data_IF_097222247512
#
_entry.id   IF_097222247512
#
_cell.length_a   1.000
_cell.length_b   1.000
_cell.length_c   1.000
_cell.angle_alpha   90.00
_cell.angle_beta   90.00
_cell.angle_gamma   90.00
#
_symmetry.space_group_name_H-M   'P 1'
#
loop_
_entity.id
_entity.type
_entity.pdbx_description
1 polymer ?
#
# COMPACT_ATOMS: atom_id res chain seq x y z
N UNK A 1 23.82 -63.83 -52.69
CA UNK A 1 23.07 -64.81 -51.25
C UNK A 1 23.64 -64.39 -50.07
N UNK A 2 22.93 -63.35 -49.06
CA UNK A 2 23.07 -63.28 -47.86
C UNK A 2 24.07 -62.92 -46.97
N UNK A 3 24.09 -61.52 -46.88
CA UNK A 3 23.74 -61.15 -45.29
C UNK A 3 24.82 -61.26 -44.38
N UNK A 4 25.64 -60.50 -43.78
CA UNK A 4 24.63 -59.18 -42.66
C UNK A 4 25.92 -58.37 -42.39
N UNK A 5 25.37 -57.42 -41.55
CA UNK A 5 26.37 -56.29 -40.51
C UNK A 5 26.67 -54.99 -41.32
N UNK A 6 25.50 -54.19 -41.09
CA UNK A 6 26.06 -52.78 -40.50
C UNK A 6 25.12 -52.07 -39.23
N UNK A 7 25.22 -52.25 -37.94
CA UNK A 7 24.76 -51.36 -36.80
C UNK A 7 24.62 -50.06 -37.01
N UNK A 8 22.72 -49.80 -37.03
CA UNK A 8 21.82 -48.79 -36.86
C UNK A 8 21.69 -48.73 -35.87
N UNK A 9 22.19 -47.49 -34.49
CA UNK A 9 21.08 -47.70 -33.45
C UNK A 9 19.93 -46.51 -33.82
N UNK A 10 18.70 -47.13 -33.59
CA UNK A 10 17.85 -46.16 -33.73
C UNK A 10 17.01 -46.13 -32.03
N UNK A 11 17.27 -45.05 -31.99
CA UNK A 11 16.86 -44.64 -30.36
C UNK A 11 14.98 -44.40 -30.57
N UNK A 12 14.56 -45.43 -30.13
CA UNK A 12 13.21 -45.72 -30.18
C UNK A 12 12.60 -44.11 -28.96
N UNK A 13 11.50 -43.17 -29.30
CA UNK A 13 11.34 -42.18 -28.52
C UNK A 13 9.92 -42.99 -27.99
N UNK A 14 9.60 -43.50 -27.03
CA UNK A 14 8.47 -43.82 -26.19
C UNK A 14 7.90 -43.29 -25.65
N UNK A 15 6.26 -42.32 -25.83
CA UNK A 15 5.81 -41.50 -25.13
C UNK A 15 4.81 -42.33 -23.69
N UNK A 16 5.47 -41.79 -22.96
CA UNK A 16 4.70 -41.89 -21.13
C UNK A 16 3.72 -40.83 -21.18
N UNK A 17 2.62 -41.08 -21.25
CA UNK A 17 1.50 -40.61 -20.87
C UNK A 17 0.86 -41.42 -20.01
N UNK A 18 1.24 -41.14 -18.69
CA UNK A 18 -0.02 -42.28 -17.63
C UNK A 18 -0.60 -41.19 -16.60
N UNK A 19 -1.33 -40.00 -16.71
CA UNK A 19 -1.91 -39.77 -15.78
C UNK A 19 -3.03 -40.42 -14.75
N UNK A 20 -2.31 -40.80 -13.85
CA UNK A 20 -3.35 -42.10 -12.58
C UNK A 20 -4.01 -40.76 -11.76
N UNK A 21 -5.37 -41.05 -12.63
CA UNK A 21 -6.40 -40.20 -11.29
C UNK A 21 -6.50 -41.09 -10.22
N UNK A 22 -5.92 -40.61 -8.94
CA UNK A 22 -6.37 -40.83 -7.73
C UNK A 22 -7.68 -39.81 -7.29
N UNK A 23 -8.46 -40.68 -7.53
CA UNK A 23 -9.96 -40.08 -6.74
C UNK A 23 -9.56 -40.33 -5.52
N UNK A 24 -9.62 -39.12 -4.96
CA UNK A 24 -9.60 -38.66 -3.40
C UNK A 24 -11.34 -38.94 -3.25
N UNK A 25 -11.80 -40.23 -2.47
CA UNK A 25 -13.26 -39.95 -1.87
C UNK A 25 -13.49 -39.09 -0.80
N UNK A 26 -13.96 -37.99 -1.16
CA UNK A 26 -14.59 -36.83 -0.30
C UNK A 26 -15.03 -37.62 1.55
N UNK A 27 -14.46 -37.84 2.22
CA UNK A 27 -15.48 -37.58 3.74
C UNK A 27 -16.41 -36.56 4.18
N UNK A 28 -17.54 -36.60 3.92
CA UNK A 28 -18.73 -35.46 4.29
C UNK A 28 -18.39 -35.50 5.50
N UNK A 29 -18.91 -34.30 6.29
CA UNK A 29 -19.11 -34.01 7.59
C UNK A 29 -17.52 -33.93 8.58
N UNK A 30 -17.70 -32.20 8.73
CA UNK A 30 -17.78 -31.59 9.74
C UNK A 30 -17.47 -30.11 8.88
N UNK A 31 -18.29 -29.11 9.49
CA UNK A 31 -18.34 -27.61 9.97
C UNK A 31 -18.59 -26.87 8.30
N UNK A 32 -19.59 -26.20 7.51
CA UNK A 32 -20.31 -25.02 6.51
C UNK A 32 -19.97 -24.46 7.45
N UNK A 33 -18.75 -23.50 7.74
CA UNK A 33 -19.11 -22.68 7.53
C UNK A 33 -18.08 -21.69 6.34
N UNK A 34 -18.62 -20.79 5.38
CA UNK A 34 -17.86 -20.27 4.54
C UNK A 34 -17.04 -19.24 4.81
N UNK A 35 -15.66 -19.75 5.15
CA UNK A 35 -14.35 -18.92 4.59
C UNK A 35 -14.43 -17.79 4.19
N UNK A 36 -14.48 -16.84 4.64
CA UNK A 36 -15.20 -15.40 3.45
C UNK A 36 -13.68 -15.10 2.92
N UNK A 37 -13.91 -15.51 1.65
CA UNK A 37 -12.97 -14.99 0.49
C UNK A 37 -11.85 -13.96 0.78
N UNK A 38 -12.50 -12.76 1.45
CA UNK A 38 -12.15 -12.03 2.25
C UNK A 38 -12.36 -11.34 3.46
N UNK A 39 -10.92 -10.57 4.50
CA UNK A 39 -11.35 -10.50 5.53
C UNK A 39 -11.41 -8.73 5.49
N UNK A 40 -12.49 -8.29 5.95
CA UNK A 40 -12.51 -6.79 6.20
C UNK A 40 -12.37 -6.14 7.64
N UNK A 41 -11.72 -5.79 8.19
CA UNK A 41 -11.26 -5.59 9.49
C UNK A 41 -11.63 -3.70 9.79
N UNK A 42 -12.54 -3.30 10.22
CA UNK A 42 -12.77 -2.46 10.99
C UNK A 42 -12.32 -2.03 12.41
N UNK A 43 -11.43 -0.75 12.27
CA UNK A 43 -10.45 -0.29 13.15
C UNK A 43 -11.16 0.30 13.85
N UNK A 44 -11.49 0.44 14.85
CA UNK A 44 -12.25 1.64 15.80
C UNK A 44 -12.03 1.81 17.24
N UNK A 45 -11.94 3.19 17.32
CA UNK A 45 -11.54 3.76 18.40
C UNK A 45 -12.33 5.21 18.84
N UNK A 46 -12.05 5.26 20.00
CA UNK A 46 -12.39 7.32 20.83
C UNK A 46 -11.05 8.00 19.66
N UNK A 47 -11.02 9.39 20.13
CA UNK A 47 -9.95 10.12 19.57
C UNK A 47 -9.11 9.89 20.48
N UNK A 48 -7.96 10.01 20.45
CA UNK A 48 -6.72 9.76 21.55
C UNK A 48 -6.36 8.83 21.99
N UNK A 49 -6.59 7.68 21.08
CA UNK A 49 -6.75 6.28 21.83
C UNK A 49 -5.15 5.62 21.26
N UNK A 50 -4.04 6.06 20.01
CA UNK A 50 -3.24 5.54 19.75
C UNK A 50 -3.59 5.26 18.10
N UNK A 51 -4.63 4.86 18.20
CA UNK A 51 -5.43 4.48 16.81
C UNK A 51 -3.88 4.52 15.59
N UNK A 52 -3.78 5.85 15.24
CA UNK A 52 -2.67 5.57 14.06
C UNK A 52 -1.33 5.07 14.41
N UNK A 53 -1.03 4.98 15.46
CA UNK A 53 0.37 4.63 15.06
C UNK A 53 -0.13 2.72 15.73
N UNK A 54 -0.95 2.20 17.06
CA UNK A 54 -1.79 0.76 16.33
C UNK A 54 -1.54 0.34 15.43
N UNK A 55 -2.73 1.13 14.12
CA UNK A 55 -2.84 0.54 13.16
C UNK A 55 -1.81 0.39 12.33
N UNK A 56 -0.56 1.50 11.75
CA UNK A 56 0.99 1.75 11.13
C UNK A 56 1.26 0.59 11.96
N UNK A 57 1.78 0.14 13.36
CA UNK A 57 2.41 -0.98 13.63
C UNK A 57 1.66 -2.50 13.53
N UNK A 58 0.64 -2.58 13.89
CA UNK A 58 -0.29 -3.53 13.44
C UNK A 58 -0.10 -3.90 11.89
N UNK A 59 -0.38 -2.84 10.81
CA UNK A 59 -0.08 -2.74 9.62
C UNK A 59 1.26 -3.40 8.72
N UNK A 60 2.46 -3.03 9.77
CA UNK A 60 3.75 -3.57 9.37
C UNK A 60 3.62 -4.79 9.97
N UNK A 61 3.13 -5.71 10.76
CA UNK A 61 3.34 -6.64 11.29
C UNK A 61 2.32 -7.98 10.02
N UNK A 62 1.80 -7.25 9.11
CA UNK A 62 1.00 -7.99 8.17
C UNK A 62 1.70 -8.12 6.69
N UNK A 63 1.36 -9.47 6.06
CA UNK A 63 2.05 -9.50 4.91
C UNK A 63 1.38 -8.19 3.49
N UNK A 64 2.22 -7.40 3.48
CA UNK A 64 1.99 -6.51 2.28
C UNK A 64 1.12 -7.17 1.47
N UNK A 65 1.67 -7.88 0.70
CA UNK A 65 1.18 -8.98 -0.50
C UNK A 65 -0.33 -9.63 0.04
N UNK A 66 -1.13 -9.26 0.94
CA UNK A 66 -2.19 -10.20 1.68
C UNK A 66 -3.40 -9.21 2.17
N UNK A 67 -2.30 -7.85 2.52
CA UNK A 67 -3.11 -7.26 3.31
C UNK A 67 -3.18 -4.98 2.98
N UNK A 68 -4.26 -4.42 2.63
CA UNK A 68 -4.39 -3.30 2.31
C UNK A 68 -5.32 -2.70 3.02
N UNK A 69 -4.55 -1.29 3.91
CA UNK A 69 -4.95 -0.36 4.68
C UNK A 69 -5.98 0.65 3.71
N UNK A 70 -7.20 1.35 4.53
CA UNK A 70 -7.99 1.73 3.85
C UNK A 70 -8.16 3.20 5.09
N UNK A 71 -8.16 4.13 4.88
CA UNK A 71 -8.09 4.98 5.86
C UNK A 71 -9.20 5.86 5.18
N UNK A 72 -10.51 5.64 6.05
CA UNK A 72 -11.84 5.92 5.82
C UNK A 72 -12.03 6.89 6.79
N UNK A 73 -11.57 7.88 7.05
CA UNK A 73 -11.46 9.32 7.55
C UNK A 73 -10.83 10.40 6.64
N UNK A 74 -11.52 11.35 6.65
CA UNK A 74 -10.89 12.45 6.03
C UNK A 74 -10.33 13.76 7.26
N UNK A 75 -9.41 12.70 8.05
CA UNK A 75 -8.83 13.66 8.66
C UNK A 75 -7.50 14.37 8.94
N UNK A 76 -7.08 13.81 7.44
CA UNK A 76 -5.66 14.59 6.69
C UNK A 76 -4.29 13.56 7.02
N UNK A 77 -5.01 12.40 8.17
CA UNK A 77 -3.45 11.74 8.59
C UNK A 77 -3.09 10.45 7.75
N UNK A 78 -1.82 9.79 8.25
CA UNK A 78 -1.81 8.52 7.54
C UNK A 78 -0.75 8.10 7.65
N UNK A 79 -0.01 6.93 7.10
CA UNK A 79 1.36 6.39 7.36
C UNK A 79 2.35 7.92 7.24
N UNK A 80 2.36 8.82 6.33
CA UNK A 80 3.56 9.69 6.32
C UNK A 80 2.77 10.51 7.20
N UNK A 81 2.03 10.72 8.10
CA UNK A 81 2.02 11.46 9.58
C UNK A 81 2.52 10.82 10.70
N UNK A 82 3.02 9.58 10.32
CA UNK A 82 4.24 8.72 11.49
C UNK A 82 5.70 8.72 11.11
N UNK A 83 5.47 9.05 9.92
CA UNK A 83 6.85 8.99 9.25
C UNK A 83 7.36 10.50 9.42
N UNK A 84 6.88 11.25 9.01
CA UNK A 84 7.68 12.96 9.06
C UNK A 84 7.96 13.74 10.06
N UNK A 85 8.44 15.06 9.98
CA UNK A 85 8.91 15.67 11.14
C UNK A 85 7.75 16.39 11.89
N UNK A 86 7.30 16.24 13.19
CA UNK A 86 5.94 16.51 14.18
C UNK A 86 5.44 18.07 13.68
N UNK A 87 6.63 18.94 13.19
CA UNK A 87 5.99 20.00 13.54
C UNK A 87 5.47 20.63 11.25
N UNK A 88 6.42 19.85 10.67
CA UNK A 88 6.04 20.30 9.52
C UNK A 88 4.75 19.23 8.68
N UNK A 89 4.65 17.87 9.59
CA UNK A 89 3.44 17.28 9.30
C UNK A 89 2.31 18.21 10.03
N UNK A 90 1.99 18.77 11.17
CA UNK A 90 1.38 19.93 11.61
C UNK A 90 0.61 20.84 10.74
N UNK A 91 1.87 21.56 10.44
CA UNK A 91 2.04 22.70 9.46
C UNK A 91 1.17 22.85 7.86
N UNK A 92 1.53 21.03 7.65
CA UNK A 92 1.04 20.59 6.19
C UNK A 92 -0.66 20.39 6.45
N UNK A 93 -0.60 19.46 7.60
CA UNK A 93 -1.81 18.94 7.64
C UNK A 93 -3.48 19.60 7.48
N UNK A 94 -4.23 19.32 6.69
CA UNK A 94 -5.51 19.84 5.95
C UNK A 94 -6.65 18.23 6.55
N UNK A 95 -7.32 18.86 7.48
CA UNK A 95 -8.71 18.16 7.43
C UNK A 95 -9.79 18.25 6.30
N UNK A 96 -10.50 17.22 5.82
CA UNK A 96 -11.39 17.43 4.68
C UNK A 96 -13.18 17.26 5.56
N UNK A 97 -14.26 17.63 4.36
CA UNK A 97 -15.24 17.33 5.04
C UNK A 97 -15.91 16.07 4.56
N UNK A 98 -16.54 15.01 6.29
CA UNK A 98 -17.22 14.39 6.13
C UNK A 98 -18.68 14.33 5.48
N UNK A 99 -18.13 14.54 4.10
CA UNK A 99 -19.71 14.78 2.88
C UNK A 99 -20.44 12.96 2.32
N UNK A 100 -20.96 13.16 1.39
CA UNK A 100 -21.90 12.24 1.03
C UNK A 100 -20.75 11.54 -0.05
N UNK A 101 -19.82 12.75 -1.20
CA UNK A 101 -19.19 12.18 -1.83
C UNK A 101 -18.14 11.42 -1.08
N UNK A 102 -17.55 12.33 -0.52
CA UNK A 102 -16.40 11.47 0.37
C UNK A 102 -16.70 10.20 0.88
N UNK A 103 -17.86 9.94 1.20
CA UNK A 103 -18.16 8.67 2.07
C UNK A 103 -18.18 7.39 0.70
N UNK A 104 -19.01 7.96 -0.22
CA UNK A 104 -19.34 6.90 -1.59
C UNK A 104 -18.18 6.64 -1.67
N UNK A 105 -16.85 7.05 -2.15
CA UNK A 105 -15.54 7.06 -2.23
C UNK A 105 -15.02 6.11 -1.02
N UNK A 106 -15.25 6.24 0.17
CA UNK A 106 -14.88 5.12 0.95
C UNK A 106 -15.60 3.81 0.85
N UNK A 107 -16.69 3.99 0.68
CA UNK A 107 -17.69 2.84 0.55
C UNK A 107 -17.07 1.85 -0.89
N UNK A 108 -17.19 2.28 -2.05
CA UNK A 108 -16.88 2.21 -3.23
C UNK A 108 -15.31 1.47 -2.98
N UNK A 109 -14.28 2.19 -2.41
CA UNK A 109 -12.99 1.65 -1.66
C UNK A 109 -13.11 0.26 -1.46
N UNK A 110 -13.80 0.12 -0.51
CA UNK A 110 -13.36 -0.75 0.71
C UNK A 110 -14.63 -1.96 -0.40
N UNK A 111 -15.08 -1.54 -1.09
CA UNK A 111 -16.17 -2.82 -2.01
C UNK A 111 -15.29 -3.11 -3.23
N UNK A 112 -14.73 -2.32 -3.50
CA UNK A 112 -13.52 -3.04 -4.70
C UNK A 112 -12.30 -3.67 -3.98
N UNK A 113 -12.00 -3.28 -3.12
CA UNK A 113 -11.06 -4.36 -2.04
C UNK A 113 -11.03 -5.55 -2.04
N UNK A 114 -12.04 -6.00 -2.80
CA UNK A 114 -12.54 -7.64 -2.79
C UNK A 114 -11.98 -8.77 -3.14
N UNK A 115 -10.84 -8.59 -4.15
CA UNK A 115 -9.62 -9.39 -4.15
C UNK A 115 -8.28 -9.18 -3.83
N UNK A 116 -8.34 -8.61 -2.10
CA UNK A 116 -7.25 -8.57 -0.99
C UNK A 116 -7.68 -9.46 0.14
N UNK A 117 -7.12 -10.11 0.21
CA UNK A 117 -7.00 -11.21 1.57
C UNK A 117 -7.57 -10.51 2.60
N UNK A 118 -6.69 -9.54 2.79
CA UNK A 118 -7.49 -8.65 4.12
C UNK A 118 -7.37 -7.37 4.05
N UNK A 119 -8.14 -6.37 3.97
CA UNK A 119 -8.55 -5.60 4.23
C UNK A 119 -8.65 -4.59 5.34
N UNK A 120 -7.76 -4.07 6.25
CA UNK A 120 -8.21 -2.70 7.20
C UNK A 120 -8.51 -1.93 6.83
N UNK A 121 -9.63 -1.15 7.68
CA UNK A 121 -10.65 -0.05 7.38
C UNK A 121 -10.31 1.14 8.64
N UNK A 122 -9.59 1.89 8.42
CA UNK A 122 -9.63 2.81 10.03
C UNK A 122 -10.41 4.06 9.71
N UNK A 123 -11.18 4.08 10.76
CA UNK A 123 -12.05 5.10 10.99
C UNK A 123 -12.55 5.84 11.82
N UNK A 124 -13.18 6.99 11.56
CA UNK A 124 -13.39 8.26 12.09
C UNK A 124 -13.71 7.71 13.48
N UNK A 125 -13.18 8.56 14.55
CA UNK A 125 -13.31 8.27 16.06
C UNK A 125 -14.61 8.63 16.88
N UNK A 126 -15.52 8.89 15.91
CA UNK A 126 -17.03 8.78 16.09
C UNK A 126 -17.93 7.60 15.92
N UNK A 127 -18.67 7.41 16.95
CA UNK A 127 -20.16 7.14 16.31
C UNK A 127 -21.11 7.61 15.63
N UNK A 128 -21.22 7.28 14.31
CA UNK A 128 -22.45 8.35 13.50
C UNK A 128 -22.94 7.34 12.18
N UNK A 129 -24.14 7.90 11.32
CA UNK A 129 -24.99 7.16 10.76
C UNK A 129 -24.01 7.14 9.67
N UNK A 130 -22.75 7.82 9.11
CA UNK A 130 -21.97 7.75 8.09
C UNK A 130 -21.38 6.11 8.56
N UNK A 131 -20.66 6.33 9.98
CA UNK A 131 -19.73 5.07 10.33
C UNK A 131 -20.21 3.98 10.71
N UNK A 132 -21.45 4.00 10.29
CA UNK A 132 -22.52 2.89 10.20
C UNK A 132 -22.58 2.10 9.01
N UNK A 133 -22.39 3.10 7.83
CA UNK A 133 -22.27 2.47 6.26
C UNK A 133 -21.18 2.10 6.29
N UNK A 134 -20.08 2.41 6.44
CA UNK A 134 -18.70 1.26 6.55
C UNK A 134 -18.86 0.14 7.29
N UNK A 135 -19.68 0.52 9.07
CA UNK A 135 -19.56 -1.19 9.37
C UNK A 135 -20.49 -2.18 8.47
N UNK A 136 -21.07 -1.68 7.87
CA UNK A 136 -21.65 -2.68 7.19
C UNK A 136 -20.95 -3.24 6.02
N UNK A 137 -19.99 -2.85 6.02
CA UNK A 137 -18.86 -3.58 4.98
C UNK A 137 -18.15 -4.51 5.33
N UNK A 138 -17.88 -4.72 6.93
CA UNK A 138 -16.80 -5.13 7.92
C UNK A 138 -17.09 -6.71 7.76
N UNK A 139 -16.46 -7.17 7.85
CA UNK A 139 -16.34 -8.64 8.87
C UNK A 139 -15.97 -8.90 9.77
N UNK A 140 -15.21 -8.17 10.46
CA UNK A 140 -14.83 -8.34 11.87
C UNK A 140 -14.18 -7.13 12.18
N UNK A 141 -14.08 -6.34 13.75
CA UNK A 141 -13.73 -5.42 14.08
C UNK A 141 -12.60 -5.36 15.08
N UNK A 142 -11.92 -4.62 15.39
CA UNK A 142 -11.13 -4.30 16.35
C UNK A 142 -11.42 -3.21 17.22
N UNK A 143 -11.56 -2.97 18.44
CA UNK A 143 -11.54 -1.52 19.47
C UNK A 143 -10.67 -1.58 20.11
N UNK A 144 -10.42 -0.26 20.26
CA UNK A 144 -9.08 0.21 21.09
C UNK A 144 -9.58 1.26 22.01
N UNK A 145 -9.51 1.27 23.08
CA UNK A 145 -9.91 2.12 23.89
C UNK A 145 -8.83 2.56 24.59
N UNK A 146 -8.72 3.89 25.55
CA UNK A 146 -7.66 4.30 26.49
C UNK A 146 -8.71 3.49 27.56
N UNK A 147 -7.79 2.87 28.78
CA UNK A 147 -7.87 2.30 30.00
C UNK A 147 -8.72 3.40 31.01
N UNK A 148 -9.41 4.59 30.55
CA UNK A 148 -9.37 5.49 32.01
C UNK A 148 -11.14 5.41 31.34
N UNK A 149 -11.28 4.83 30.01
CA UNK A 149 -12.34 5.13 29.50
C UNK A 149 -13.28 3.81 28.77
N UNK A 150 -13.50 3.22 29.91
CA UNK A 150 -14.12 1.56 29.91
C UNK A 150 -15.68 1.96 28.99
N UNK A 151 -16.64 3.03 29.37
CA UNK A 151 -17.78 2.81 28.77
C UNK A 151 -18.01 3.81 27.06
N UNK A 152 -16.73 4.31 27.31
CA UNK A 152 -16.36 4.62 25.30
C UNK A 152 -16.76 3.20 24.67
N UNK A 153 -15.44 2.17 25.26
CA UNK A 153 -15.12 1.02 24.37
C UNK A 153 -16.24 0.30 24.70
N UNK A 154 -17.04 0.07 25.64
CA UNK A 154 -18.68 -0.48 25.53
C UNK A 154 -19.44 0.15 24.50
N UNK A 155 -19.67 1.41 24.26
CA UNK A 155 -20.67 1.77 22.83
C UNK A 155 -19.89 1.73 21.48
N UNK A 156 -18.50 1.08 21.30
CA UNK A 156 -18.03 0.79 20.41
C UNK A 156 -18.39 -1.07 20.07
N UNK A 157 -18.22 -1.21 21.08
CA UNK A 157 -18.41 -3.35 21.49
C UNK A 157 -19.52 -3.18 20.93
N UNK A 158 -20.78 -2.54 21.33
CA UNK A 158 -22.12 -2.88 21.09
C UNK A 158 -22.34 -2.32 19.58
N UNK A 159 -21.73 -1.09 19.52
CA UNK A 159 -22.50 -0.79 18.02
C UNK A 159 -21.35 -1.72 17.01
N UNK A 160 -20.51 -2.12 17.32
CA UNK A 160 -19.61 -3.62 16.38
C UNK A 160 -20.61 -4.83 16.19
N UNK A 161 -21.30 -5.30 17.46
CA UNK A 161 -22.05 -6.37 17.58
C UNK A 161 -23.42 -6.00 16.74
N UNK A 162 -24.34 -4.59 16.35
CA UNK A 162 -25.54 -4.19 16.16
C UNK A 162 -25.53 -4.36 14.77
N UNK A 163 -23.95 -3.99 14.17
CA UNK A 163 -23.31 -4.06 12.60
C UNK A 163 -23.00 -5.41 12.35
N UNK A 164 -22.99 -6.61 13.03
CA UNK A 164 -23.11 -7.79 12.99
C UNK A 164 -21.52 -8.08 12.57
N UNK A 165 -20.75 -7.77 13.23
CA UNK A 165 -19.09 -7.82 13.15
C UNK A 165 -18.67 -8.25 14.21
N UNK A 166 -17.53 -9.26 13.86
CA UNK A 166 -17.22 -10.57 14.76
C UNK A 166 -16.14 -9.58 15.54
N UNK A 167 -16.42 -9.40 17.03
CA UNK A 167 -14.83 -8.79 17.79
C UNK A 167 -13.31 -9.65 18.01
N UNK A 168 -12.82 -9.16 17.23
CA UNK A 168 -11.70 -9.96 17.11
C UNK A 168 -10.28 -9.75 18.51
N UNK A 169 -11.22 -8.76 18.70
CA UNK A 169 -9.92 -7.80 19.93
C UNK A 169 -10.77 -6.92 20.38
N UNK A 170 -10.99 -6.53 21.84
CA UNK A 170 -11.27 -5.33 22.42
C UNK A 170 -9.98 -4.40 23.72
N UNK A 171 -9.17 -3.91 23.07
CA UNK A 171 -7.80 -3.29 23.58
C UNK A 171 -8.11 -2.10 24.24
N UNK A 172 -7.09 -2.17 25.66
CA UNK A 172 -6.98 -0.75 26.22
C UNK A 172 -5.90 -0.67 26.30
N UNK A 173 -5.73 0.86 25.93
CA UNK A 173 -4.32 1.27 25.64
C UNK A 173 -4.13 2.54 26.57
N UNK A 174 -2.56 2.23 27.08
CA UNK A 174 -1.96 3.04 28.06
C UNK A 174 -0.56 3.90 27.38
N UNK A 175 -0.43 4.98 27.92
CA UNK A 175 0.98 5.40 27.61
C UNK A 175 2.28 5.06 28.94
N UNK A 176 1.47 4.61 29.50
CA UNK A 176 2.17 4.16 30.48
C UNK A 176 2.14 2.66 31.30
N UNK A 177 2.44 1.78 31.63
CA UNK A 177 2.32 0.67 32.59
C UNK A 177 3.03 -0.53 31.61
N UNK A 178 2.52 -1.80 32.17
CA UNK A 178 2.96 -2.97 31.30
C UNK A 178 1.93 -3.70 30.92
N UNK A 179 1.88 -4.13 29.58
CA UNK A 179 1.22 -5.14 28.56
C UNK A 179 1.10 -5.94 29.73
N UNK A 180 -0.51 -6.17 29.38
CA UNK A 180 -1.29 -8.02 30.00
C UNK A 180 -2.27 -8.06 29.32
N UNK A 181 -2.34 -9.85 29.42
CA UNK A 181 -3.35 -10.35 28.60
C UNK A 181 -4.15 -10.75 29.70
N UNK A 182 -5.36 -10.36 29.61
CA UNK A 182 -6.89 -10.51 29.65
C UNK A 182 -7.08 -12.04 28.67
N UNK A 183 -7.26 -13.20 29.11
CA UNK A 183 -7.83 -14.58 28.33
C UNK A 183 -8.97 -13.80 27.22
N UNK A 184 -8.60 -14.82 26.13
CA UNK A 184 -9.77 -15.05 24.98
C UNK A 184 -11.32 -15.00 26.06
N UNK A 185 -12.28 -14.25 25.92
CA UNK A 185 -13.57 -14.59 26.01
C UNK A 185 -14.36 -15.61 25.67
N UNK A 186 -15.31 -16.11 26.21
CA UNK A 186 -16.12 -17.10 25.44
C UNK A 186 -16.81 -17.09 23.80
N UNK A 187 -16.57 -15.90 23.43
CA UNK A 187 -17.00 -15.40 22.04
C UNK A 187 -15.64 -15.72 21.37
N UNK A 188 -14.21 -15.72 21.80
CA UNK A 188 -12.91 -15.95 21.05
C UNK A 188 -12.22 -14.38 21.07
N UNK A 189 -12.83 -13.44 21.70
CA UNK A 189 -12.32 -11.89 21.34
C UNK A 189 -11.35 -11.82 22.55
N UNK A 190 -10.09 -11.09 21.93
CA UNK A 190 -9.38 -11.19 22.64
C UNK A 190 -9.33 -9.53 23.56
N UNK A 191 -8.69 -9.84 25.19
CA UNK A 191 -9.43 -8.76 25.87
C UNK A 191 -7.20 -8.51 26.78
N UNK A 192 -6.98 -7.76 25.86
CA UNK A 192 -5.15 -7.14 26.16
C UNK A 192 -5.48 -5.40 26.23
N UNK A 193 -4.40 -5.43 27.01
CA UNK A 193 -3.20 -4.12 27.04
C UNK A 193 -2.81 -4.00 25.94
N UNK A 194 -2.55 -2.72 25.58
CA UNK A 194 -1.45 -1.82 24.73
C UNK A 194 -0.51 -0.73 25.25
N UNK A 195 0.78 -0.99 25.43
CA UNK A 195 1.25 0.34 25.95
C UNK A 195 2.03 1.13 25.19
N UNK A 196 2.55 2.12 25.34
CA UNK A 196 3.53 3.13 24.39
C UNK A 196 3.29 3.06 23.16
N UNK A 197 1.67 3.50 23.00
CA UNK A 197 1.27 4.16 21.74
C UNK A 197 1.63 5.42 21.22
N UNK A 198 2.91 5.65 21.56
CA UNK A 198 3.34 7.55 21.06
C UNK A 198 3.65 7.77 19.99
N UNK A 199 3.08 8.27 19.01
CA UNK A 199 3.46 9.05 17.93
C UNK A 199 5.14 9.42 17.42
N UNK A 200 6.11 8.91 16.36
CA UNK A 200 7.59 8.90 16.57
C UNK A 200 8.20 7.81 17.36
N UNK A 201 7.84 7.08 17.58
CA UNK A 201 8.42 5.83 18.55
C UNK A 201 8.39 4.35 17.85
N UNK A 202 9.09 3.84 17.92
CA UNK A 202 9.63 2.55 17.64
C UNK A 202 8.48 1.62 18.39
N UNK A 203 7.12 1.28 18.13
CA UNK A 203 6.78 0.81 19.34
C UNK A 203 6.30 -0.97 19.26
N UNK A 204 7.52 -1.67 20.14
CA UNK A 204 7.15 -2.97 20.21
C UNK A 204 6.35 -3.73 20.86
N UNK A 205 5.43 -4.43 20.70
CA UNK A 205 4.01 -5.06 21.79
C UNK A 205 3.91 -6.36 21.30
N UNK A 206 3.92 -7.20 21.91
CA UNK A 206 3.56 -8.53 22.37
C UNK A 206 1.95 -8.51 22.06
N UNK A 207 1.78 -7.64 22.36
CA UNK A 207 -0.12 -7.31 21.76
C UNK A 207 -0.61 -7.60 20.73
N UNK A 208 0.49 -6.31 20.00
CA UNK A 208 -0.18 -6.08 18.45
C UNK A 208 0.70 -7.46 18.00
N UNK A 209 2.24 -7.93 18.23
CA UNK A 209 2.43 -9.30 17.73
C UNK A 209 1.56 -10.44 17.82
N UNK A 210 0.68 -10.98 18.73
CA UNK A 210 0.08 -11.63 18.90
C UNK A 210 -1.53 -11.84 18.59
N UNK A 211 -1.63 -10.60 18.32
CA UNK A 211 -3.01 -9.46 17.23
C UNK A 211 -2.66 -10.29 16.10
N UNK A 212 -1.52 -9.71 15.37
CA UNK A 212 -1.15 -10.18 13.72
C UNK A 212 -1.44 -11.65 13.74
N UNK A 213 -0.65 -12.66 14.48
CA UNK A 213 -0.65 -13.56 14.48
C UNK A 213 -2.08 -14.55 14.27
N UNK A 214 -2.79 -13.77 15.16
CA UNK A 214 -4.53 -14.36 15.35
C UNK A 214 -4.76 -13.79 13.84
N UNK A 215 -5.20 -12.97 13.26
CA UNK A 215 -5.72 -12.71 12.56
C UNK A 215 -5.06 -13.08 11.08
N UNK A 216 -3.69 -13.58 11.07
CA UNK A 216 -2.86 -14.33 9.77
C UNK A 216 -3.42 -15.48 9.80
N UNK A 217 -3.93 -16.40 11.15
CA UNK A 217 -4.40 -17.71 11.40
C UNK A 217 -5.86 -17.85 10.79
N UNK A 218 -6.49 -16.76 10.44
CA UNK A 218 -7.97 -16.89 10.15
C UNK A 218 -8.07 -16.06 9.12
N UNK A 219 -7.02 -15.05 8.17
CA UNK A 219 -7.12 -14.93 7.52
C UNK A 219 -7.11 -15.43 5.95
N UNK A 220 -7.94 -15.42 5.15
CA UNK A 220 -8.11 -16.05 4.05
C UNK A 220 -6.43 -16.32 3.05
N UNK A 221 -5.67 -17.00 2.86
CA UNK A 221 -4.29 -17.31 2.23
C UNK A 221 -4.77 -17.06 0.87
N UNK A 222 -3.69 -16.14 0.13
CA UNK A 222 -3.49 -16.20 -1.49
C UNK A 222 -1.61 -16.06 -1.64
N UNK A 223 -1.48 -17.04 -2.22
CA UNK A 223 -0.21 -17.04 -2.75
C UNK A 223 0.89 -15.95 -2.73
N UNK A 224 1.98 -15.80 -2.92
CA UNK A 224 3.20 -14.50 -3.32
C UNK A 224 3.53 -15.04 -4.52
N UNK A 225 3.85 -14.25 -5.14
CA UNK A 225 4.31 -14.07 -6.86
C UNK A 225 6.23 -13.65 -6.00
N UNK A 226 6.73 -14.75 -6.58
CA UNK A 226 8.18 -14.74 -6.10
C UNK A 226 9.40 -14.07 -7.13
N UNK A 227 9.13 -13.18 -7.88
CA UNK A 227 10.08 -12.87 -8.69
C UNK A 227 9.90 -11.70 -9.05
N UNK A 228 10.85 -11.14 -9.52
CA UNK A 228 10.63 -9.29 -9.27
C UNK A 228 10.11 -8.37 -10.62
N UNK A 229 10.43 -9.22 -11.61
CA UNK A 229 9.28 -9.10 -13.45
C UNK A 229 8.82 -10.26 -13.45
N UNK A 230 7.53 -10.49 -13.29
CA UNK A 230 6.86 -11.22 -14.34
C UNK A 230 6.21 -10.76 -15.33
N UNK A 231 6.39 -12.33 -16.57
CA UNK A 231 5.59 -12.15 -17.70
C UNK A 231 4.55 -12.57 -17.76
N UNK A 232 3.52 -12.16 -18.02
CA UNK A 232 2.33 -12.53 -18.14
C UNK A 232 2.16 -12.37 -19.98
N UNK A 233 1.13 -12.77 -20.44
CA UNK A 233 0.75 -13.33 -21.19
C UNK A 233 1.02 -11.53 -22.39
N UNK A 234 0.61 -10.24 -21.93
CA UNK A 234 0.12 -9.17 -22.29
C UNK A 234 0.60 -7.79 -21.59
N UNK A 235 1.48 -8.37 -20.51
CA UNK A 235 1.97 -7.27 -19.50
C UNK A 235 3.16 -7.95 -18.74
N UNK A 236 3.98 -7.19 -18.61
CA UNK A 236 5.12 -7.03 -17.33
C UNK A 236 4.54 -6.98 -16.14
N UNK A 237 4.87 -7.48 -14.43
CA UNK A 237 4.20 -7.01 -13.32
C UNK A 237 5.36 -6.70 -12.72
N UNK A 238 6.10 -5.43 -11.83
CA UNK A 238 7.05 -5.36 -10.79
C UNK A 238 6.06 -5.06 -9.84
N UNK A 239 6.43 -6.19 -9.15
CA UNK A 239 6.14 -6.29 -7.61
C UNK A 239 6.91 -5.58 -6.84
N UNK A 240 6.86 -4.27 -5.86
CA UNK A 240 7.54 -3.80 -5.29
C UNK A 240 7.92 -4.58 -4.06
N UNK A 241 6.76 -5.44 -3.52
CA UNK A 241 7.48 -6.75 -2.45
C UNK A 241 8.53 -7.05 -2.68
N UNK A 242 8.79 -7.89 -3.89
CA UNK A 242 10.42 -8.34 -3.96
C UNK A 242 11.47 -7.46 -4.48
N UNK A 243 11.22 -5.97 -5.49
CA UNK A 243 11.93 -5.00 -5.53
C UNK A 243 12.95 -5.00 -4.21
N UNK A 244 12.47 -4.70 -2.85
CA UNK A 244 12.41 -4.11 -1.71
C UNK A 244 13.30 -5.01 -1.31
N UNK A 245 13.20 -6.35 -1.72
CA UNK A 245 14.35 -7.81 -1.33
C UNK A 245 15.55 -7.52 -1.86
N UNK A 246 15.38 -7.05 -2.99
CA UNK A 246 16.40 -6.72 -3.77
C UNK A 246 17.15 -5.82 -3.51
N UNK A 247 16.49 -4.69 -3.05
CA UNK A 247 17.04 -3.39 -3.29
C UNK A 247 18.00 -3.64 -1.37
N UNK A 248 17.72 -4.77 -0.91
CA UNK A 248 18.20 -4.99 0.57
C UNK A 248 17.19 -4.21 1.76
N UNK A 249 16.02 -4.03 1.46
CA UNK A 249 15.64 -3.36 2.60
C UNK A 249 15.32 -4.32 4.02
N UNK A 250 15.42 -4.23 4.76
CA UNK A 250 15.87 -5.04 6.18
C UNK A 250 14.32 -5.25 6.55
N UNK A 251 13.82 -6.57 7.07
CA UNK A 251 12.08 -6.36 7.26
C UNK A 251 12.42 -6.60 8.83
N UNK A 252 11.30 -6.40 9.40
CA UNK A 252 11.07 -6.74 10.79
C UNK A 252 10.45 -8.45 10.63
N UNK A 253 10.85 -9.41 11.33
CA UNK A 253 10.92 -10.85 10.89
C UNK A 253 9.74 -11.20 11.83
N UNK A 254 8.64 -11.68 11.64
CA UNK A 254 7.35 -12.49 12.34
C UNK A 254 7.70 -14.16 11.88
N UNK A 255 7.80 -14.94 12.81
CA UNK A 255 7.69 -16.27 12.25
C UNK A 255 5.90 -16.80 12.79
N UNK A 256 5.42 -16.99 12.10
CA UNK A 256 4.15 -17.36 11.82
C UNK A 256 3.65 -19.03 11.83
N UNK A 257 3.08 -19.71 12.42
CA UNK A 257 3.06 -20.81 12.92
C UNK A 257 0.96 -21.16 11.63
N UNK A 258 1.30 -21.66 10.41
CA UNK A 258 0.04 -21.59 10.05
C UNK A 258 -0.66 -23.25 10.46
N UNK A 259 -1.50 -22.80 11.36
CA UNK A 259 -2.50 -23.89 11.97
C UNK A 259 -3.12 -25.39 11.24
N UNK A 260 -3.29 -24.67 9.88
CA UNK A 260 -4.14 -25.23 8.71
C UNK A 260 -3.12 -26.45 8.63
N UNK A 261 -1.95 -25.81 7.91
CA UNK A 261 -0.97 -26.98 7.32
C UNK A 261 0.34 -26.55 7.64
N UNK A 262 0.59 -26.22 9.32
CA UNK A 262 1.74 -27.40 10.07
C UNK A 262 2.80 -25.84 8.91
N UNK A 263 2.45 -24.91 8.67
CA UNK A 263 3.91 -24.52 8.41
C UNK A 263 4.15 -23.37 8.61
N UNK A 264 5.35 -22.80 8.94
CA UNK A 264 5.99 -21.68 9.15
C UNK A 264 6.35 -20.77 8.36
N UNK A 265 5.72 -19.34 8.16
CA UNK A 265 5.79 -18.32 7.62
C UNK A 265 6.49 -17.24 7.75
N UNK A 266 7.14 -17.08 7.72
CA UNK A 266 7.81 -15.29 8.21
C UNK A 266 6.91 -14.04 7.21
N UNK A 267 7.01 -13.29 7.61
CA UNK A 267 6.35 -12.21 7.25
C UNK A 267 7.40 -10.62 7.71
N UNK A 268 7.73 -9.85 6.53
CA UNK A 268 8.26 -8.70 6.49
C UNK A 268 7.51 -7.19 6.40
N UNK A 269 7.73 -6.35 7.69
CA UNK A 269 7.89 -4.81 6.84
C UNK A 269 9.38 -4.35 6.64
N UNK A 270 8.55 -3.30 5.58
CA UNK A 270 9.66 -2.73 4.49
C UNK A 270 9.51 -0.92 4.54
N UNK A 271 10.79 -0.22 5.27
CA UNK A 271 10.88 0.93 5.04
C UNK A 271 11.57 1.84 3.87
N UNK A 272 11.11 2.56 2.89
CA UNK A 272 11.99 3.41 1.71
C UNK A 272 12.32 4.27 2.19
N UNK A 273 13.54 4.34 2.01
CA UNK A 273 14.80 5.90 2.06
C UNK A 273 14.83 6.08 0.42
N UNK A 274 15.45 7.64 0.78
CA UNK A 274 15.66 8.44 -0.27
C UNK A 274 17.10 7.80 -1.12
N UNK A 275 17.87 7.37 0.01
CA UNK A 275 18.72 7.04 -0.13
C UNK A 275 18.99 5.43 -0.80
N UNK A 276 18.26 4.92 -1.02
CA UNK A 276 17.93 3.57 -2.06
C UNK A 276 17.45 3.87 -3.17
N UNK A 277 17.28 5.06 -3.64
CA UNK A 277 16.91 5.45 -5.50
C UNK A 277 17.87 5.12 -6.24
N UNK A 278 19.60 4.78 -5.55
CA UNK A 278 20.66 4.63 -6.18
C UNK A 278 20.68 3.11 -6.39
N UNK A 279 20.61 2.51 -5.64
CA UNK A 279 20.35 0.97 -5.82
C UNK A 279 19.14 0.40 -6.62
N UNK A 280 17.81 1.28 -6.61
CA UNK A 280 16.88 1.16 -7.31
C UNK A 280 17.21 1.19 -8.97
N UNK A 281 18.27 2.27 -8.90
CA UNK A 281 18.79 2.36 -10.37
C UNK A 281 19.35 1.29 -10.92
N UNK A 282 20.21 0.64 -10.60
CA UNK A 282 21.06 -0.21 -10.71
C UNK A 282 20.21 -1.92 -11.04
N UNK A 283 19.24 -1.75 -10.18
CA UNK A 283 18.18 -3.20 -10.73
C UNK A 283 17.58 -2.89 -11.54
N UNK A 284 16.42 -1.52 -11.98
CA UNK A 284 16.19 -1.43 -12.78
C UNK A 284 16.49 -1.28 -14.25
N UNK A 285 17.99 -1.18 -14.31
CA UNK A 285 18.65 -1.06 -15.50
C UNK A 285 19.26 -2.72 -15.98
N UNK A 286 18.70 -3.12 -15.14
CA UNK A 286 18.92 -4.80 -15.52
C UNK A 286 17.86 -5.50 -15.91
N UNK A 287 16.45 -5.22 -15.92
CA UNK A 287 15.42 -5.52 -16.05
C UNK A 287 15.76 -5.30 -17.80
N UNK A 288 14.32 -6.61 -18.34
CA UNK A 288 14.63 -6.51 -19.55
C UNK A 288 12.97 -5.96 -20.05
N UNK A 289 13.04 -4.46 -19.68
CA UNK A 289 11.47 -3.44 -20.00
C UNK A 289 11.63 -3.29 -21.37
N UNK A 290 10.32 -3.54 -22.11
CA UNK A 290 10.06 -3.22 -23.52
C UNK A 290 9.56 -1.95 -23.78
N UNK A 291 9.38 -1.73 -24.97
CA UNK A 291 8.95 -0.22 -25.55
C UNK A 291 7.41 -0.58 -25.45
N UNK A 292 7.27 -1.96 -26.17
CA UNK A 292 5.50 -2.02 -26.34
C UNK A 292 5.18 -3.02 -25.48
N UNK A 293 5.32 -3.82 -24.44
CA UNK A 293 4.81 -4.83 -23.86
C UNK A 293 4.45 -3.86 -22.41
N UNK A 294 3.59 -3.47 -22.54
CA UNK A 294 3.19 -2.66 -21.11
C UNK A 294 3.24 -3.33 -19.45
N UNK A 295 3.54 -2.06 -18.95
CA UNK A 295 4.24 -2.52 -17.16
C UNK A 295 2.92 -2.21 -16.05
N UNK A 296 3.11 -2.69 -15.43
CA UNK A 296 1.69 -3.06 -13.95
C UNK A 296 2.49 -2.90 -12.98
N UNK A 297 2.46 -1.83 -12.29
CA UNK A 297 3.26 -1.62 -10.32
C UNK A 297 2.44 -2.15 -9.96
N UNK A 298 2.89 -3.19 -9.38
CA UNK A 298 2.20 -3.79 -7.94
C UNK A 298 2.87 -3.92 -6.85
N UNK A 299 1.68 -3.53 -5.52
CA UNK A 299 2.33 -3.84 -4.41
C UNK A 299 2.36 -2.24 -3.64
N UNK A 300 2.86 -2.01 -2.57
CA UNK A 300 3.01 -0.55 -2.09
C UNK A 300 4.27 -0.35 -1.79
N UNK A 301 4.64 0.94 -1.87
CA UNK A 301 5.64 1.87 -2.16
C UNK A 301 5.64 3.47 -1.76
N UNK A 302 6.38 4.17 -1.50
CA UNK A 302 6.16 5.42 -1.67
C UNK A 302 5.86 6.32 -2.99
N UNK A 303 5.19 7.10 -3.27
CA UNK A 303 5.06 7.87 -4.31
C UNK A 303 6.77 7.57 -4.94
N UNK A 304 7.72 8.13 -4.52
CA UNK A 304 8.96 8.40 -5.09
C UNK A 304 9.32 7.09 -5.60
N UNK A 305 9.06 5.74 -5.24
CA UNK A 305 9.60 4.78 -5.96
C UNK A 305 8.96 4.86 -7.43
N UNK A 306 7.54 4.54 -7.15
CA UNK A 306 6.97 4.74 -8.48
C UNK A 306 7.50 5.48 -9.50
N UNK A 307 7.66 6.97 -8.82
CA UNK A 307 8.06 7.51 -10.06
C UNK A 307 9.42 7.46 -10.61
N UNK A 308 10.31 7.02 -9.72
CA UNK A 308 11.95 6.73 -10.00
C UNK A 308 11.79 5.11 -11.14
N UNK A 309 10.90 4.52 -11.00
CA UNK A 309 10.49 3.05 -11.79
C UNK A 309 10.08 3.80 -13.02
N UNK A 310 9.06 4.64 -13.05
CA UNK A 310 8.39 5.15 -14.81
C UNK A 310 9.94 6.13 -15.44
N UNK A 311 10.39 7.28 -14.44
CA UNK A 311 11.60 7.71 -15.06
C UNK A 311 12.47 6.84 -15.62
N UNK A 312 12.60 5.29 -15.14
CA UNK A 312 13.84 4.61 -15.95
C UNK A 312 13.24 3.83 -16.82
N UNK A 313 11.79 3.12 -16.96
CA UNK A 313 11.15 2.70 -18.22
C UNK A 313 11.10 3.49 -19.46
N UNK A 314 11.67 2.49 -20.68
CA UNK A 314 10.97 3.00 -21.52
C UNK A 314 9.92 2.89 -22.26
N UNK A 315 8.66 2.35 -21.16
CA UNK A 315 7.49 2.57 -22.14
C UNK A 315 6.75 3.07 -21.38
N UNK A 316 5.86 3.93 -22.38
CA UNK A 316 4.76 4.43 -21.90
C UNK A 316 3.05 4.14 -21.70
N UNK A 317 2.94 2.85 -22.20
CA UNK A 317 1.74 2.07 -21.26
C UNK A 317 2.60 1.42 -19.84
N UNK A 318 1.68 2.34 -19.02
CA UNK A 318 1.93 1.43 -17.46
C UNK A 318 0.84 1.94 -16.95
N UNK A 319 0.53 0.88 -16.00
CA UNK A 319 -0.22 0.21 -15.22
C UNK A 319 -0.09 0.77 -13.62
N UNK A 320 -0.77 1.03 -12.77
CA UNK A 320 -0.59 0.98 -11.12
C UNK A 320 -1.82 0.11 -10.61
N UNK A 321 -1.20 -0.97 -10.00
CA UNK A 321 -2.25 -2.22 -9.13
C UNK A 321 -2.73 -1.17 -8.23
N UNK A 322 -4.05 -1.06 -7.70
CA UNK A 322 -4.98 -0.29 -6.78
C UNK A 322 -6.06 -1.25 -6.60
N UNK A 323 -6.29 -1.70 -5.18
CA UNK A 323 -7.43 -2.45 -5.19
C UNK A 323 -8.54 -1.67 -4.64
N UNK A 324 -8.26 -0.18 -4.69
CA UNK A 324 -9.76 0.48 -4.96
C UNK A 324 -10.02 0.90 -5.35
N UNK A 325 -9.79 0.71 -7.00
CA UNK A 325 -10.75 1.22 -8.31
C UNK A 325 -11.40 -0.49 -8.82
N UNK A 326 -12.59 -0.30 -9.58
CA UNK A 326 -13.11 -0.97 -10.27
C UNK A 326 -12.27 -2.10 -10.67
N UNK A 327 -11.43 -2.20 -11.28
CA UNK A 327 -10.74 -2.76 -12.35
C UNK A 327 -9.66 -3.46 -11.68
N UNK A 328 -9.19 -2.85 -10.47
CA UNK A 328 -7.97 -3.12 -9.75
C UNK A 328 -6.38 -2.52 -10.41
N UNK A 329 -6.58 -1.34 -11.32
CA UNK A 329 -5.21 -1.09 -12.05
C UNK A 329 -5.78 0.53 -12.51
N UNK A 330 -5.01 1.16 -12.71
CA UNK A 330 -5.00 2.67 -12.65
C UNK A 330 -4.05 2.57 -13.73
N UNK A 331 -4.22 3.30 -14.99
CA UNK A 331 -3.69 3.26 -16.53
C UNK A 331 -3.07 5.02 -16.17
N UNK A 332 -1.84 4.74 -16.20
CA UNK A 332 -1.21 5.86 -15.83
C UNK A 332 -0.61 6.65 -17.50
N UNK A 333 -0.24 6.19 -18.13
CA UNK A 333 0.20 6.23 -19.34
C UNK A 333 0.16 7.55 -19.93
N UNK A 334 1.16 7.90 -20.57
CA UNK A 334 1.26 9.72 -21.07
C UNK A 334 0.00 9.84 -22.39
N UNK A 335 -0.87 11.33 -21.76
CA UNK A 335 -1.89 11.49 -23.27
C UNK A 335 -1.22 12.36 -23.89
N UNK A 336 -2.25 11.79 -25.10
CA UNK A 336 -2.00 13.12 -26.14
C UNK A 336 -2.27 14.67 -25.40
N UNK A 337 -1.68 15.26 -25.87
CA UNK A 337 -1.82 16.58 -25.72
C UNK A 337 -3.44 17.14 -25.66
N UNK A 338 -4.29 17.62 -25.04
CA UNK A 338 -5.78 17.61 -25.21
C UNK A 338 -5.86 19.54 -24.39
N UNK A 339 -5.62 20.14 -24.94
CA UNK A 339 -6.05 21.84 -25.03
C UNK A 339 -6.85 22.02 -24.16
N UNK A 340 -8.03 21.45 -23.70
CA UNK A 340 -9.32 21.57 -22.96
C UNK A 340 -8.63 21.74 -21.58
N UNK A 341 -9.02 22.80 -20.80
CA UNK A 341 -8.28 22.66 -19.67
C UNK A 341 -9.31 21.98 -18.50
N UNK A 342 -9.08 20.70 -17.83
CA UNK A 342 -10.02 20.23 -17.05
C UNK A 342 -10.05 20.81 -15.93
N UNK A 343 -11.05 21.07 -14.84
CA UNK A 343 -11.17 21.55 -13.80
C UNK A 343 -11.28 20.39 -12.40
N UNK A 344 -10.07 19.45 -12.61
CA UNK A 344 -10.34 18.36 -12.16
C UNK A 344 -9.11 18.74 -11.27
N UNK A 345 -8.17 19.50 -11.22
CA UNK A 345 -7.11 19.93 -11.00
C UNK A 345 -6.34 21.53 -10.68
N UNK A 346 -6.68 22.22 -9.17
CA UNK A 346 -5.82 23.35 -9.53
C UNK A 346 -3.90 23.15 -9.41
N UNK A 347 -3.89 24.35 -10.27
CA UNK A 347 -2.24 24.38 -10.79
C UNK A 347 -1.86 25.67 -10.38
N UNK A 348 -0.79 26.01 -9.56
CA UNK A 348 -0.27 27.17 -9.69
C UNK A 348 1.30 26.84 -9.96
N UNK A 349 1.77 27.81 -10.52
CA UNK A 349 3.49 27.54 -10.91
C UNK A 349 4.03 28.94 -10.46
N UNK A 350 4.93 28.52 -10.08
CA UNK A 350 6.60 29.69 -9.93
C UNK A 350 7.72 29.29 -10.39
N UNK A 351 7.52 30.06 -11.75
CA UNK A 351 9.09 30.29 -12.58
C UNK A 351 9.98 31.04 -11.79
N UNK A 352 10.87 30.50 -12.11
CA UNK A 352 12.29 30.91 -11.29
C UNK A 352 13.98 30.51 -13.06
N UNK A 353 14.89 31.23 -12.45
CA UNK A 353 15.74 31.25 -13.71
C UNK A 353 16.57 29.83 -14.39
N UNK A 354 16.41 29.01 -13.34
CA UNK A 354 16.60 27.57 -13.65
C UNK A 354 15.29 26.08 -13.55
N UNK A 355 14.31 26.78 -12.74
CA UNK A 355 13.36 26.00 -12.33
C UNK A 355 12.21 26.31 -12.28
N UNK A 356 10.93 25.49 -12.64
CA UNK A 356 9.80 25.51 -12.65
C UNK A 356 9.01 24.79 -11.18
N UNK A 357 8.64 25.44 -10.23
CA UNK A 357 7.82 24.47 -9.30
C UNK A 357 6.27 25.12 -9.93
N UNK A 358 5.50 23.32 -9.98
CA UNK A 358 4.20 23.07 -10.34
C UNK A 358 3.72 22.07 -9.16
N UNK A 359 3.07 23.14 -8.23
CA UNK A 359 2.47 22.93 -6.97
C UNK A 359 0.84 22.87 -7.58
N UNK A 360 0.47 21.77 -7.19
CA UNK A 360 -0.82 20.72 -7.35
C UNK A 360 -1.76 21.00 -6.24
N UNK A 361 -2.98 21.10 -6.83
CA UNK A 361 -4.30 21.09 -5.38
C UNK A 361 -5.40 20.50 -5.95
N UNK A 362 -5.73 19.19 -5.02
CA UNK A 362 -7.33 18.73 -5.34
C UNK A 362 -8.16 19.08 -4.85
N UNK A 363 -9.32 19.93 -5.21
CA UNK A 363 -10.43 20.18 -5.62
C UNK A 363 -11.27 19.36 -4.47
N UNK A 364 -11.19 19.66 -2.96
CA UNK A 364 -11.91 18.77 -1.94
C UNK A 364 -11.25 17.75 -1.55
N UNK A 365 -9.76 17.77 -1.85
CA UNK A 365 -9.00 16.67 -1.18
C UNK A 365 -9.30 15.11 -1.63
N UNK A 366 -9.81 14.63 -2.50
CA UNK A 366 -10.03 13.38 -2.94
C UNK A 366 -9.89 13.19 -4.29
N UNK A 367 -9.31 13.16 -4.80
CA UNK A 367 -9.09 12.45 -6.13
C UNK A 367 -9.77 11.08 -6.81
N UNK A 368 -10.77 11.63 -7.59
CA UNK A 368 -11.37 10.54 -8.44
C UNK A 368 -10.17 9.43 -9.24
N UNK A 369 -9.46 8.27 -9.28
CA UNK A 369 -8.90 7.71 -9.68
C UNK A 369 -9.64 7.36 -11.48
N UNK A 370 -10.97 7.08 -11.12
CA UNK A 370 -11.33 6.73 -12.38
C UNK A 370 -11.54 8.07 -13.73
N UNK A 371 -10.93 8.86 -13.22
CA UNK A 371 -11.20 10.50 -13.87
C UNK A 371 -9.54 10.84 -14.25
N UNK A 372 -8.71 9.91 -13.73
CA UNK A 372 -7.08 10.43 -13.88
C UNK A 372 -6.91 9.95 -15.34
N UNK A 373 -7.78 9.74 -16.53
CA UNK A 373 -7.71 9.78 -18.05
C UNK A 373 -8.27 11.41 -18.37
N UNK A 374 -9.28 11.35 -17.58
CA UNK A 374 -9.62 13.18 -17.80
C UNK A 374 -8.79 14.71 -17.20
N UNK A 375 -7.32 14.64 -16.87
CA UNK A 375 -7.15 15.14 -16.17
C UNK A 375 -5.80 15.76 -17.30
N UNK A 376 -5.65 17.62 -16.99
CA UNK A 376 -5.08 17.93 -18.22
C UNK A 376 -3.98 18.60 -18.08
N UNK A 377 -2.97 18.32 -18.13
CA UNK A 377 -1.25 19.01 -17.48
C UNK A 377 -1.02 20.32 -18.28
N UNK A 378 -0.38 21.26 -17.23
CA UNK A 378 -0.02 22.58 -17.77
C UNK A 378 1.38 22.44 -18.66
N UNK A 379 1.44 23.62 -19.48
CA UNK A 379 2.70 23.61 -20.06
C UNK A 379 3.63 24.50 -19.37
N UNK A 380 4.98 23.54 -19.18
CA UNK A 380 5.96 24.25 -18.68
C UNK A 380 6.96 24.35 -19.50
N UNK A 381 8.42 25.27 -18.92
CA UNK A 381 9.58 25.46 -19.85
C UNK A 381 10.11 24.35 -19.96
N UNK A 382 10.54 23.54 -21.21
CA UNK A 382 11.00 22.61 -21.68
C UNK A 382 12.78 22.25 -21.06
N UNK A 383 13.13 23.64 -20.92
CA UNK A 383 14.72 23.88 -20.95
C UNK A 383 14.91 23.97 -19.54
N UNK A 384 13.95 24.42 -18.63
CA UNK A 384 13.75 24.15 -17.00
C UNK A 384 13.91 22.72 -16.12
N UNK A 385 14.04 22.81 -15.29
CA UNK A 385 14.45 21.79 -14.29
C UNK A 385 12.71 22.14 -14.04
N UNK A 386 11.80 20.68 -13.37
CA UNK A 386 10.26 20.78 -12.92
C UNK A 386 10.51 20.28 -11.74
N UNK A 387 9.52 20.74 -10.73
CA UNK A 387 9.28 20.28 -9.67
C UNK A 387 8.20 20.34 -8.88
N UNK A 388 7.49 18.93 -9.04
CA UNK A 388 6.01 18.79 -8.85
C UNK A 388 5.67 19.00 -7.12
N UNK A 389 4.78 19.23 -6.92
CA UNK A 389 4.46 19.64 -5.26
C UNK A 389 3.06 19.38 -5.28
N UNK A 390 2.48 19.14 -4.26
CA UNK A 390 0.95 18.72 -3.91
C UNK A 390 1.02 17.31 -2.83
N UNK A 391 -0.17 17.57 -2.70
CA UNK A 391 -0.77 16.03 -1.95
C UNK A 391 -1.34 15.60 -2.86
N UNK A 392 -0.25 14.64 -3.25
CA UNK A 392 -0.92 14.01 -4.89
C UNK A 392 -1.09 12.23 -4.27
N UNK A 393 -1.91 11.46 -4.60
CA UNK A 393 -1.81 10.56 -4.55
C UNK A 393 -0.83 9.28 -5.33
N UNK A 394 -0.49 8.50 -5.34
CA UNK A 394 0.60 7.58 -5.85
C UNK A 394 0.36 7.41 -7.40
N UNK A 395 -0.28 7.40 -7.91
CA UNK A 395 -0.67 6.92 -9.56
C UNK A 395 -1.36 8.28 -10.01
N UNK A 396 -1.88 9.46 -9.41
CA UNK A 396 -1.26 11.34 -9.57
C UNK A 396 -0.42 11.30 -10.37
N UNK A 397 0.74 11.20 -8.92
CA UNK A 397 2.17 11.50 -9.02
C UNK A 397 3.22 10.73 -10.21
N UNK A 398 2.57 9.38 -10.64
CA UNK A 398 3.03 8.51 -11.37
C UNK A 398 2.55 9.20 -13.25
N UNK A 399 1.48 9.45 -13.00
CA UNK A 399 0.83 9.86 -14.20
C UNK A 399 1.43 11.47 -14.80
N UNK A 400 1.43 11.93 -13.81
CA UNK A 400 2.17 13.73 -13.83
C UNK A 400 3.89 13.39 -14.17
N UNK A 401 4.68 12.51 -13.36
CA UNK A 401 5.69 12.36 -13.92
C UNK A 401 6.13 11.39 -15.10
N UNK A 402 5.36 10.85 -15.47
CA UNK A 402 4.77 10.07 -17.03
C UNK A 402 5.10 10.47 -18.40
N UNK A 403 4.10 12.23 -17.69
CA UNK A 403 3.86 12.82 -19.02
C UNK A 403 4.80 14.13 -19.21
N UNK A 404 5.56 14.56 -18.22
CA UNK A 404 6.88 15.19 -18.12
C UNK A 404 8.02 14.79 -18.41
N UNK A 405 8.47 13.58 -18.28
CA UNK A 405 9.94 12.97 -17.99
C UNK A 405 10.36 12.91 -19.49
N UNK A 406 9.90 13.02 -20.32
CA UNK A 406 10.67 13.18 -21.68
C UNK A 406 10.74 14.66 -22.27
N UNK A 407 10.25 15.65 -21.33
CA UNK A 407 9.63 16.77 -21.75
C UNK A 407 10.95 17.96 -21.24
N UNK A 408 11.17 17.71 -20.23
CA UNK A 408 11.98 18.29 -19.17
C UNK A 408 13.26 17.51 -19.09
N UNK A 409 14.47 18.17 -18.85
CA UNK A 409 15.93 17.91 -18.30
C UNK A 409 15.82 17.63 -17.08
N UNK A 410 14.96 17.95 -15.69
CA UNK A 410 15.18 17.42 -14.88
C UNK A 410 13.76 17.18 -14.35
N UNK A 411 13.35 16.41 -13.41
CA UNK A 411 12.17 16.16 -12.69
C UNK A 411 12.15 15.52 -10.81
N UNK A 412 11.22 16.12 -10.66
CA UNK A 412 11.62 16.26 -9.12
C UNK A 412 10.21 16.28 -8.23
N UNK A 413 9.99 15.13 -7.64
CA UNK A 413 8.49 15.13 -6.77
C UNK A 413 9.25 15.57 -5.13
N UNK A 414 8.49 16.62 -4.68
CA UNK A 414 8.33 17.27 -3.17
C UNK A 414 8.27 15.83 -2.11
N UNK A 415 8.49 15.31 -1.04
CA UNK A 415 8.34 14.57 -0.59
C UNK A 415 8.72 15.12 0.90
N UNK A 416 7.91 15.67 1.74
CA UNK A 416 7.82 16.22 3.08
C UNK A 416 8.51 14.94 4.26
N UNK A 417 8.49 13.53 3.72
CA UNK A 417 8.58 12.60 4.53
C UNK A 417 10.29 12.03 4.46
N UNK A 418 11.02 12.71 4.02
CA UNK A 418 12.25 12.31 4.04
C UNK A 418 13.30 13.54 4.52
N UNK A 419 13.19 14.04 5.36
CA UNK A 419 13.97 15.17 6.29
C UNK A 419 14.91 14.10 7.17
N UNK A 420 15.90 13.43 5.66
CA UNK A 420 16.77 12.82 7.11
C UNK A 420 17.86 14.40 7.27
N UNK A 421 18.19 14.27 8.63
CA UNK A 421 19.20 15.00 9.60
C UNK A 421 18.34 16.57 9.58
N UNK A 422 18.55 16.57 11.22
CA UNK A 422 17.94 17.87 12.13
C UNK A 422 18.63 18.96 11.38
N UNK A 423 19.34 19.48 10.89
CA UNK A 423 20.44 20.15 10.19
C UNK A 423 20.09 20.91 8.77
N UNK A 424 19.07 20.08 8.29
CA UNK A 424 18.28 20.35 6.82
C UNK A 424 17.30 20.49 7.87
N UNK A 425 16.52 21.76 7.44
CA UNK A 425 14.96 22.26 7.83
C UNK A 425 14.42 22.66 6.95
N UNK A 426 14.87 21.80 5.24
CA UNK A 426 13.99 21.52 4.42
C UNK A 426 13.44 20.30 3.74
N UNK A 427 12.56 20.65 3.26
CA UNK A 427 11.60 19.33 2.66
C UNK A 427 12.09 18.58 1.87
N UNK A 428 12.49 17.13 2.14
CA UNK A 428 13.17 16.54 0.96
C UNK A 428 12.39 16.99 -0.32
N UNK A 429 13.28 17.36 -1.66
CA UNK A 429 12.82 17.05 -3.04
C UNK A 429 13.59 15.61 -3.61
N UNK A 430 12.89 14.91 -3.90
CA UNK A 430 13.98 13.47 -4.54
C UNK A 430 13.74 14.36 -6.56
N UNK A 431 15.09 14.78 -6.32
CA UNK A 431 15.54 14.91 -7.69
C UNK A 431 15.30 13.44 -8.78
N UNK A 432 15.05 13.73 -9.89
CA UNK A 432 15.13 12.28 -10.66
C UNK A 432 15.35 12.99 -12.19
N UNK A 433 16.25 12.37 -12.43
CA UNK A 433 17.35 12.13 -13.67
C UNK A 433 18.06 13.09 -14.43
N UNK A 434 19.31 13.29 -14.43
CA UNK A 434 20.25 13.57 -15.05
C UNK A 434 20.32 11.99 -16.14
N UNK A 435 20.65 12.05 -17.27
CA UNK A 435 21.43 10.08 -18.19
C UNK A 435 22.01 9.65 -17.65
N UNK A 436 22.46 9.57 -16.49
CA UNK A 436 23.37 8.82 -15.76
C UNK A 436 23.05 9.04 -14.26
N UNK A 437 22.51 8.38 -13.86
CA UNK A 437 22.16 7.54 -12.26
C UNK A 437 22.90 8.47 -11.14
N UNK A 438 22.85 9.86 -11.07
CA UNK A 438 22.92 10.54 -9.81
C UNK A 438 21.34 11.15 -9.35
N UNK A 439 22.03 10.91 -7.85
CA UNK A 439 20.76 11.43 -6.99
C UNK A 439 21.43 12.80 -6.50
N UNK A 440 20.64 13.75 -5.95
CA UNK A 440 21.18 15.07 -5.75
C UNK A 440 20.62 15.75 -4.41
N UNK A 441 20.95 15.84 -3.52
CA UNK A 441 20.07 16.62 -1.95
C UNK A 441 20.36 17.60 -2.52
N UNK A 442 19.14 18.64 -2.40
CA UNK A 442 19.30 19.64 -2.39
C UNK A 442 20.29 20.73 -1.68
N UNK A 443 20.57 20.49 -0.39
CA UNK A 443 22.18 21.12 0.15
C UNK A 443 23.84 21.09 -0.28
N UNK A 444 23.68 20.22 -1.81
CA UNK A 444 24.39 20.11 -2.78
C UNK A 444 24.65 20.83 -3.85
N UNK A 445 23.50 21.84 -4.07
CA UNK A 445 23.23 22.67 -5.10
C UNK A 445 22.54 23.93 -4.85
N UNK A 446 22.60 23.88 -3.72
CA UNK A 446 21.30 25.28 -2.84
C UNK A 446 22.77 25.64 -1.74
#
# INVERSE_FOLDING_TARGET
MNSTNSLRIETSIQSNNSITHTTATRTTDVLNTPNPERMVIIVCWPPHSGKSVFFHTLKEMLPDHMTYGIRACPDGEGDWSQLGDGEVVQGIRKKWIFDEKTMLWYRQSIENSKNIPLTFVDVGGKISTENEKIFKLGTHCIVLCRSDKPEEKKKWEVFAKENHLTLLASLNSSLSGSEWEIQEDAEGTILWSVVWLERWSNVSSLTIDALAKRILSIAPYKPLWNDVLKEEDWYYILDMSVLAKEVGLLSKKITIHDQKTGTEKMVTSKIWWSHEVTRLTSILSKLPFSRTKPLVLNGIAPAFVYTRIISAVPNDHIFIADPKVLWGKIDISSQTEDTTTSMLLNYNSILDEEKTILTIDIPGGIFDMQKISEITLPQVPFDKWLIISGRLPIALSAKIVNYYRWKVPFIALFTPQQVEDSKMKEPCMIVYWENIGKYISLSQRL
#
